data_IF_433417845992
#
_entry.id   IF_433417845992
#
_cell.length_a   1.000
_cell.length_b   1.000
_cell.length_c   1.000
_cell.angle_alpha   90.00
_cell.angle_beta   90.00
_cell.angle_gamma   90.00
#
_symmetry.space_group_name_H-M   'P 1'
#
loop_
_entity.id
_entity.type
_entity.pdbx_description
1 polymer ?
#
# COMPACT_ATOMS: atom_id res chain seq x y z
N UNK A 1 11.38 9.65 -10.51
CA UNK A 1 10.71 8.95 -9.41
C UNK A 1 9.69 9.11 -8.80
N UNK A 2 8.45 8.66 -9.00
CA UNK A 2 7.14 8.59 -8.47
C UNK A 2 6.60 8.93 -6.78
N UNK A 3 6.07 10.06 -6.96
CA UNK A 3 5.77 10.91 -5.87
C UNK A 3 3.96 10.81 -5.71
N UNK A 4 3.83 11.15 -4.32
CA UNK A 4 2.11 11.23 -4.00
C UNK A 4 2.00 13.22 -4.30
N UNK A 5 1.62 13.21 -5.41
CA UNK A 5 1.38 14.68 -5.74
C UNK A 5 0.25 14.93 -4.54
N UNK A 6 -0.85 14.65 -4.19
CA UNK A 6 -1.72 14.48 -3.46
C UNK A 6 -1.18 15.11 -2.07
N UNK A 7 -0.25 13.76 -1.43
CA UNK A 7 0.67 13.80 -0.34
C UNK A 7 0.97 15.26 -0.20
N UNK A 8 1.68 15.95 -1.02
CA UNK A 8 2.10 17.19 -1.50
C UNK A 8 1.51 18.40 -1.05
N UNK A 9 0.87 18.19 -1.59
CA UNK A 9 -0.30 19.50 -1.76
C UNK A 9 -1.17 19.68 -0.65
N UNK A 10 -1.28 17.98 0.53
CA UNK A 10 -2.04 18.24 1.55
C UNK A 10 -1.13 18.54 2.80
N UNK A 11 0.17 18.38 2.39
CA UNK A 11 1.06 18.80 3.97
C UNK A 11 1.13 20.22 3.93
N UNK A 12 1.11 20.58 2.41
CA UNK A 12 1.14 22.26 2.18
C UNK A 12 0.23 22.78 2.64
N UNK A 13 -0.76 22.00 1.93
CA UNK A 13 -2.21 23.14 2.46
C UNK A 13 -2.90 23.21 4.42
N UNK A 14 -2.25 21.95 5.07
CA UNK A 14 -2.31 21.75 5.94
C UNK A 14 -1.20 23.12 6.94
N UNK A 15 -0.17 23.06 6.63
CA UNK A 15 0.92 24.28 7.02
C UNK A 15 0.17 25.92 6.64
N UNK A 16 -1.22 25.92 6.08
CA UNK A 16 -1.27 27.33 5.15
C UNK A 16 -0.64 27.85 4.32
N UNK A 17 0.50 26.89 3.48
CA UNK A 17 1.44 27.69 2.14
C UNK A 17 0.90 27.57 1.31
N UNK A 18 1.09 28.79 0.50
CA UNK A 18 0.61 28.88 -1.02
C UNK A 18 2.24 27.76 -1.38
N UNK A 19 1.96 27.79 -3.09
CA UNK A 19 3.16 27.19 -3.75
C UNK A 19 4.43 27.75 -3.54
N UNK A 20 4.35 29.07 -3.65
CA UNK A 20 5.35 29.62 -3.38
C UNK A 20 6.44 29.80 -2.23
N UNK A 21 5.30 30.27 -1.13
CA UNK A 21 6.19 29.45 -0.06
C UNK A 21 7.01 28.45 0.23
N UNK A 22 5.98 27.41 -0.07
CA UNK A 22 6.85 26.11 -0.25
C UNK A 22 7.82 25.62 -1.26
N UNK A 23 7.55 26.86 -2.58
CA UNK A 23 9.46 27.14 -2.86
C UNK A 23 10.11 27.34 -2.12
N UNK A 24 9.42 28.39 -1.72
CA UNK A 24 10.96 29.34 -0.88
C UNK A 24 11.41 28.38 0.16
N UNK A 25 10.79 27.83 0.83
CA UNK A 25 11.39 27.01 2.18
C UNK A 25 11.55 26.00 2.03
N UNK A 26 11.55 25.25 0.69
CA UNK A 26 12.05 23.87 0.31
C UNK A 26 13.61 24.46 -0.48
N UNK A 27 13.77 25.73 -0.62
CA UNK A 27 14.68 25.66 -1.91
C UNK A 27 14.58 25.22 -3.17
N UNK A 28 13.15 25.02 -4.13
CA UNK A 28 12.83 25.00 -5.27
C UNK A 28 12.95 26.08 -6.20
N UNK A 29 12.55 25.75 -7.27
CA UNK A 29 11.64 27.01 -8.18
C UNK A 29 10.18 26.06 -8.17
N UNK A 30 9.37 27.68 -8.39
CA UNK A 30 8.03 27.10 -7.98
C UNK A 30 6.86 26.53 -9.00
N UNK A 31 8.33 26.63 -10.47
CA UNK A 31 8.10 25.31 -11.70
C UNK A 31 8.63 24.11 -10.90
N UNK A 32 8.97 23.82 -10.24
CA UNK A 32 9.38 22.31 -9.65
C UNK A 32 7.90 22.42 -8.99
N UNK A 33 7.87 23.15 -7.96
CA UNK A 33 6.70 22.60 -6.97
C UNK A 33 5.47 22.33 -7.60
N UNK A 34 5.31 22.97 -8.42
CA UNK A 34 3.95 22.93 -9.38
C UNK A 34 4.10 21.76 -10.10
N UNK A 35 5.45 21.26 -10.81
CA UNK A 35 5.29 20.38 -11.47
C UNK A 35 4.83 18.90 -10.93
N UNK A 36 5.81 18.62 -9.41
CA UNK A 36 5.79 17.82 -8.04
C UNK A 36 4.08 17.52 -7.84
N UNK A 37 3.07 18.97 -7.87
CA UNK A 37 2.07 18.79 -7.63
C UNK A 37 0.95 18.40 -8.52
N UNK A 38 1.20 18.43 -10.16
CA UNK A 38 0.62 17.78 -11.33
C UNK A 38 1.05 16.61 -12.22
N UNK A 39 2.56 16.91 -12.01
CA UNK A 39 2.53 15.34 -12.71
C UNK A 39 3.17 14.05 -11.79
N UNK A 40 3.51 14.30 -10.67
CA UNK A 40 3.50 13.47 -9.87
C UNK A 40 4.97 12.97 -9.90
N UNK A 41 5.85 13.53 -10.29
CA UNK A 41 6.78 13.11 -10.85
C UNK A 41 8.65 14.05 -10.01
N UNK A 42 9.60 13.45 -9.25
CA UNK A 42 10.79 14.17 -8.86
C UNK A 42 11.93 13.61 -9.36
N UNK A 43 12.79 14.35 -8.91
CA UNK A 43 14.02 13.78 -8.41
C UNK A 43 14.41 13.50 -7.23
N UNK A 44 15.31 12.64 -6.66
CA UNK A 44 15.73 12.41 -5.33
C UNK A 44 16.33 13.77 -4.30
N UNK A 45 16.78 14.62 -5.10
CA UNK A 45 17.67 15.73 -4.56
C UNK A 45 15.75 16.82 -3.68
N UNK A 46 14.92 16.64 -4.92
CA UNK A 46 13.66 17.43 -4.66
C UNK A 46 13.08 17.44 -4.08
N UNK A 47 12.86 15.21 -3.74
CA UNK A 47 12.34 14.71 -2.76
C UNK A 47 12.90 14.82 -1.26
N UNK A 48 14.09 14.74 -1.03
CA UNK A 48 15.10 15.01 0.57
C UNK A 48 15.03 16.37 0.86
N UNK A 49 14.67 17.39 -0.18
CA UNK A 49 14.37 18.67 -0.29
C UNK A 49 12.51 18.67 0.32
N UNK A 50 11.67 18.58 -0.20
CA UNK A 50 10.35 18.08 0.36
C UNK A 50 9.94 17.27 1.62
N UNK A 51 10.84 16.26 1.78
CA UNK A 51 10.72 15.66 3.04
C UNK A 51 11.38 16.38 4.57
N UNK A 52 12.06 17.18 3.93
CA UNK A 52 12.82 17.97 5.21
C UNK A 52 11.87 19.40 5.63
N UNK A 53 11.83 19.38 4.68
CA UNK A 53 10.76 20.53 5.19
C UNK A 53 9.39 20.20 5.80
N UNK A 54 8.78 19.41 4.91
CA UNK A 54 7.53 18.97 5.28
C UNK A 54 7.48 17.92 6.31
N UNK A 55 8.38 17.85 6.68
CA UNK A 55 9.11 16.86 7.99
C UNK A 55 8.08 15.46 7.95
N UNK A 56 7.89 14.56 7.21
CA UNK A 56 7.28 13.75 6.90
C UNK A 56 8.14 12.71 6.07
N UNK A 57 8.50 11.41 6.28
CA UNK A 57 9.13 10.47 5.99
C UNK A 57 9.17 10.11 4.47
N UNK A 58 10.26 9.84 3.74
CA UNK A 58 9.94 9.61 2.50
C UNK A 58 9.33 8.47 1.98
N UNK A 59 8.95 7.33 2.82
CA UNK A 59 7.66 6.50 2.51
C UNK A 59 6.60 6.87 2.01
N UNK A 60 6.51 7.64 2.72
CA UNK A 60 4.86 8.88 2.70
C UNK A 60 4.99 9.47 1.42
N UNK A 61 5.90 9.96 1.25
CA UNK A 61 5.95 11.37 -0.26
C UNK A 61 6.11 10.21 -1.45
N UNK A 62 6.42 9.13 -1.35
CA UNK A 62 6.73 8.28 -2.35
C UNK A 62 5.02 7.40 -2.90
N UNK A 63 5.02 7.54 -4.04
CA UNK A 63 3.67 6.86 -4.34
C UNK A 63 3.87 5.52 -3.81
N UNK A 64 2.63 5.11 -2.83
CA UNK A 64 2.55 3.59 -2.80
C UNK A 64 1.53 3.14 -3.72
N UNK A 65 1.68 2.28 -4.02
CA UNK A 65 0.69 1.60 -5.37
C UNK A 65 -0.45 0.69 -4.13
N UNK A 66 -1.76 1.39 -4.01
CA UNK A 66 -2.55 1.21 -3.01
C UNK A 66 -2.91 -0.01 -3.27
N UNK A 67 -3.42 -0.19 -4.72
CA UNK A 67 -3.98 -0.78 -5.68
C UNK A 67 -3.29 -2.56 -6.03
N UNK A 68 -1.79 -2.45 -5.78
CA UNK A 68 -1.07 -3.19 -5.24
C UNK A 68 -1.23 -4.13 -4.07
N UNK A 69 -1.06 -3.32 -2.84
CA UNK A 69 -1.25 -3.54 -1.51
C UNK A 69 -2.71 -3.98 -1.10
N UNK A 70 -3.87 -3.81 -1.43
CA UNK A 70 -5.27 -3.79 -1.41
C UNK A 70 -5.11 -5.65 -2.11
N UNK A 71 -4.69 -5.76 -3.44
CA UNK A 71 -5.03 -6.78 -4.25
C UNK A 71 -3.40 -7.70 -3.62
N UNK A 72 -2.83 -7.71 -2.58
CA UNK A 72 -1.95 -8.43 -2.15
C UNK A 72 -3.16 -8.59 -0.75
N UNK A 73 -3.59 -7.85 -0.25
CA UNK A 73 -4.24 -8.39 1.27
C UNK A 73 -5.21 -9.64 0.74
N UNK A 74 -5.73 -8.88 -0.56
CA UNK A 74 -6.81 -9.94 -0.48
C UNK A 74 -6.60 -11.80 -1.58
N UNK A 75 -5.51 -11.54 -1.84
CA UNK A 75 -5.36 -12.97 -2.50
C UNK A 75 -4.16 -13.58 -1.33
N UNK A 76 -4.06 -13.00 -0.51
CA UNK A 76 -3.54 -13.06 0.87
C UNK A 76 -4.51 -14.62 1.76
N UNK A 77 -5.42 -13.45 1.48
CA UNK A 77 -6.81 -13.89 2.33
C UNK A 77 -7.27 -15.04 1.56
N UNK A 78 -7.84 -14.87 0.52
CA UNK A 78 -8.05 -15.69 -0.46
C UNK A 78 -7.59 -17.32 -0.44
N UNK A 79 -5.89 -17.19 -0.66
CA UNK A 79 -4.69 -18.41 -0.31
C UNK A 79 -5.20 -19.12 1.09
N UNK A 80 -5.08 -18.47 2.08
CA UNK A 80 -5.84 -18.53 3.62
C UNK A 80 -7.08 -19.72 3.30
N UNK A 81 -8.51 -18.91 2.65
CA UNK A 81 -9.52 -19.97 2.76
C UNK A 81 -9.21 -20.81 2.08
N UNK A 82 -8.93 -20.72 0.88
CA UNK A 82 -8.47 -21.93 -0.20
C UNK A 82 -7.65 -23.53 0.69
N UNK A 83 -6.86 -22.78 1.39
CA UNK A 83 -5.98 -24.07 2.52
C UNK A 83 -6.89 -24.59 3.39
N UNK A 84 -7.88 -23.42 4.30
CA UNK A 84 -8.56 -23.82 5.23
C UNK A 84 -9.44 -25.01 5.00
N UNK A 85 -10.22 -24.67 3.40
CA UNK A 85 -11.12 -25.48 3.20
C UNK A 85 -11.04 -26.41 2.26
N UNK A 86 -9.51 -26.58 2.14
CA UNK A 86 -8.87 -28.12 1.72
C UNK A 86 -8.58 -28.88 2.68
N UNK A 87 -8.34 -28.21 4.18
CA UNK A 87 -7.61 -29.16 4.91
C UNK A 87 -9.35 -29.94 5.70
N UNK A 88 -10.08 -28.93 5.74
CA UNK A 88 -11.09 -29.58 6.22
C UNK A 88 -11.94 -29.91 4.97
N UNK A 89 -11.95 -30.40 4.13
CA UNK A 89 -12.39 -31.07 3.56
C UNK A 89 -11.59 -32.59 3.36
N UNK A 90 -10.61 -32.63 3.21
CA UNK A 90 -9.39 -33.70 3.80
C UNK A 90 -9.84 -34.16 5.12
N UNK A 91 -10.01 -33.60 6.09
CA UNK A 91 -10.58 -34.40 7.30
C UNK A 91 -11.88 -35.30 7.43
N UNK A 92 -12.71 -34.18 6.89
CA UNK A 92 -14.18 -34.50 6.75
C UNK A 92 -14.61 -36.04 6.05
N UNK A 93 -13.75 -35.82 4.96
CA UNK A 93 -13.52 -37.10 3.97
C UNK A 93 -12.82 -38.66 4.27
N UNK A 94 -11.80 -38.54 5.41
CA UNK A 94 -10.70 -39.36 5.83
C UNK A 94 -11.62 -40.12 6.92
N UNK A 95 -12.26 -38.95 7.96
CA UNK A 95 -12.96 -39.11 9.42
C UNK A 95 -14.49 -40.08 8.45
N UNK A 96 -15.41 -39.48 7.62
CA UNK A 96 -16.30 -40.26 6.96
C UNK A 96 -16.00 -41.54 6.49
N UNK A 97 -14.80 -41.66 5.67
CA UNK A 97 -14.36 -43.09 5.31
C UNK A 97 -13.85 -43.77 6.31
N UNK A 98 -13.46 -43.94 7.19
CA UNK A 98 -12.97 -44.47 8.87
C UNK A 98 -14.10 -45.00 9.17
N UNK A 99 -15.28 -44.11 9.69
CA UNK A 99 -16.54 -44.24 10.23
C UNK A 99 -17.23 -45.55 9.40
N UNK A 100 -17.07 -45.52 8.09
CA UNK A 100 -17.79 -46.46 7.35
C UNK A 100 -17.10 -47.41 7.22
N UNK A 101 -15.68 -47.70 7.26
CA UNK A 101 -15.11 -48.89 6.98
C UNK A 101 -15.38 -49.67 8.73
N UNK A 102 -15.33 -49.14 9.68
CA UNK A 102 -16.13 -49.28 11.12
C UNK A 102 -17.10 -50.21 11.17
N UNK A 103 -17.74 -49.03 10.40
CA UNK A 103 -19.63 -50.04 10.71
C UNK A 103 -20.13 -51.15 9.76
N UNK A 104 -19.18 -51.10 8.31
CA UNK A 104 -19.29 -52.61 7.20
C UNK A 104 -18.26 -53.52 8.00
N UNK A 105 -17.54 -53.36 8.93
CA UNK A 105 -16.30 -55.04 9.43
C UNK A 105 -17.08 -54.81 10.49
N UNK A 106 -18.16 -54.85 11.72
CA UNK A 106 -18.55 -55.08 12.75
C UNK A 106 -20.09 -55.78 12.30
N UNK A 107 -19.75 -56.72 10.98
CA UNK A 107 -21.05 -57.61 11.25
C UNK A 107 -20.57 -58.73 10.79
#
# INVERSE_FOLDING_TARGET
>A
MEISSERVRQERQRRGWTQQQLAEIADLSLRTVQRVENQAAASNETISSLCAVLEIPREELLRQDVDALAYQKALRRMRWLLSAAVVAGAAMGSGGMLLMSYLLGSG
#
